data_IF_044173346027
#
_entry.id   IF_044173346027
#
_cell.length_a   1.000
_cell.length_b   1.000
_cell.length_c   1.000
_cell.angle_alpha   90.00
_cell.angle_beta   90.00
_cell.angle_gamma   90.00
#
_symmetry.space_group_name_H-M   'P 1'
#
loop_
_entity.id
_entity.type
_entity.pdbx_description
1 polymer ?
#
# COMPACT_ATOMS: atom_id res chain seq x y z
N UNK A 1 8.40 6.81 34.93
CA UNK A 1 8.15 7.08 33.53
C UNK A 1 8.04 6.46 32.13
N UNK A 2 7.63 6.12 32.03
CA UNK A 2 7.41 4.82 30.56
C UNK A 2 7.15 6.04 29.28
N UNK A 3 7.99 6.17 29.04
CA UNK A 3 8.33 6.73 27.73
C UNK A 3 7.12 6.65 26.34
N UNK A 4 6.10 7.68 26.39
CA UNK A 4 5.33 7.42 24.97
C UNK A 4 6.20 6.82 23.92
N UNK A 5 5.29 5.96 22.88
CA UNK A 5 5.87 5.71 21.71
C UNK A 5 6.06 6.28 20.55
N UNK A 6 6.87 7.48 20.36
CA UNK A 6 6.64 8.35 19.36
C UNK A 6 5.63 8.28 18.03
N UNK A 7 4.95 8.75 17.86
CA UNK A 7 3.74 8.52 17.00
C UNK A 7 4.28 8.12 15.44
N UNK A 8 4.56 6.81 14.91
CA UNK A 8 4.63 6.29 13.81
C UNK A 8 4.10 7.45 12.79
N UNK A 9 4.18 7.75 11.79
CA UNK A 9 3.36 8.24 10.62
C UNK A 9 2.83 6.26 10.12
N UNK A 10 1.44 6.54 10.17
CA UNK A 10 0.55 5.41 9.56
C UNK A 10 1.21 5.95 8.38
N UNK A 11 1.22 5.72 7.63
CA UNK A 11 1.59 5.95 6.00
C UNK A 11 0.23 5.21 5.67
N UNK A 12 -0.93 5.88 5.18
CA UNK A 12 -2.23 5.29 4.85
C UNK A 12 -1.69 4.91 3.21
N UNK A 13 -2.53 3.89 3.59
CA UNK A 13 -2.99 3.89 1.97
C UNK A 13 -2.32 2.66 1.10
N UNK A 14 -2.55 1.75 0.62
CA UNK A 14 -2.31 0.67 -0.47
C UNK A 14 -2.24 1.66 -1.65
N UNK A 15 -2.18 2.30 -2.06
CA UNK A 15 -1.72 3.28 -2.90
C UNK A 15 -0.43 3.69 -3.24
N UNK A 16 0.41 3.66 -2.06
CA UNK A 16 1.56 4.11 -1.87
C UNK A 16 2.42 3.24 -2.10
N UNK A 17 2.24 1.42 -2.49
CA UNK A 17 2.66 0.24 -2.34
C UNK A 17 2.60 0.01 -4.10
N UNK A 18 1.71 0.58 -4.56
CA UNK A 18 1.18 0.47 -6.52
C UNK A 18 2.06 1.08 -7.20
N UNK A 19 3.06 2.36 -6.01
CA UNK A 19 3.44 3.15 -7.23
C UNK A 19 4.83 2.39 -6.87
N UNK A 20 5.52 2.83 -8.29
CA UNK A 20 7.15 2.59 -8.12
C UNK A 20 7.75 3.71 -7.81
N UNK A 21 7.76 4.16 -6.62
CA UNK A 21 8.58 4.96 -6.18
C UNK A 21 9.69 4.84 -6.44
N UNK A 22 10.82 6.03 -6.75
CA UNK A 22 11.90 5.47 -6.74
C UNK A 22 12.98 6.41 -5.93
N UNK A 23 12.29 7.16 -4.39
CA UNK A 23 12.88 7.39 -3.36
C UNK A 23 12.83 6.86 -2.33
N UNK A 24 13.87 6.38 -2.22
CA UNK A 24 13.81 5.86 -0.79
C UNK A 24 13.70 6.76 0.58
N UNK A 25 12.73 6.36 1.45
CA UNK A 25 12.68 7.34 2.40
C UNK A 25 13.87 6.54 3.82
N UNK A 26 14.57 7.61 4.35
CA UNK A 26 15.88 7.11 5.32
C UNK A 26 15.05 6.49 6.36
N UNK A 27 14.09 6.73 6.60
CA UNK A 27 13.17 6.10 8.09
C UNK A 27 12.33 4.57 7.52
N UNK A 28 12.90 3.59 8.69
CA UNK A 28 12.12 2.17 8.46
C UNK A 28 10.47 2.57 8.38
N UNK A 29 10.21 1.54 7.47
CA UNK A 29 8.52 1.44 6.96
C UNK A 29 7.77 0.47 7.66
N UNK A 30 6.50 0.99 7.84
CA UNK A 30 5.57 -0.46 8.49
C UNK A 30 4.20 -0.42 7.25
N UNK A 31 4.15 -1.32 6.84
CA UNK A 31 2.66 -1.33 6.33
C UNK A 31 1.86 -2.17 6.61
N UNK A 32 0.78 -1.86 6.93
CA UNK A 32 -0.73 -2.77 7.21
C UNK A 32 -1.74 -3.03 6.55
N UNK A 33 -2.00 -3.93 6.04
CA UNK A 33 -2.66 -4.34 4.75
C UNK A 33 -3.47 -5.43 5.15
N UNK A 34 -4.97 -5.60 4.32
CA UNK A 34 -5.96 -6.03 4.59
C UNK A 34 -5.39 -7.60 3.88
N UNK A 35 -5.05 -8.74 3.87
CA UNK A 35 -4.95 -9.85 3.48
C UNK A 35 -6.37 -10.13 2.19
N UNK A 36 -7.05 -10.28 2.49
CA UNK A 36 -8.83 -10.41 1.85
C UNK A 36 -9.24 -9.02 1.39
N UNK A 37 -8.41 -7.92 1.21
CA UNK A 37 -8.01 -6.63 0.56
C UNK A 37 -8.80 -7.25 -1.08
N UNK A 38 -10.16 -7.07 -1.67
CA UNK A 38 -10.38 -7.51 -2.51
C UNK A 38 -10.83 -5.96 -3.22
N UNK A 39 -9.86 -4.89 -3.19
CA UNK A 39 -10.36 -3.52 -3.75
C UNK A 39 -8.92 -3.11 -4.42
N UNK A 40 -7.80 -3.08 -3.17
CA UNK A 40 -6.96 -2.72 -3.27
C UNK A 40 -5.79 -4.09 -2.91
N UNK A 41 -5.51 -5.07 -3.80
CA UNK A 41 -4.85 -5.99 -3.21
C UNK A 41 -3.59 -6.19 -2.72
N UNK A 42 -3.05 -6.76 -2.07
CA UNK A 42 -1.45 -6.98 -1.21
C UNK A 42 -0.53 -7.14 -1.89
N UNK A 43 -0.60 -7.93 -2.94
CA UNK A 43 0.28 -8.26 -4.00
C UNK A 43 1.28 -7.09 -4.48
N UNK A 44 0.93 -5.97 -4.81
CA UNK A 44 1.87 -4.38 -4.78
C UNK A 44 2.49 -4.01 -3.76
N UNK A 45 1.97 -4.35 -2.31
CA UNK A 45 2.72 -3.97 -1.27
C UNK A 45 3.63 -4.69 -0.73
N UNK A 46 3.45 -6.05 -1.06
CA UNK A 46 4.36 -7.30 -0.75
C UNK A 46 5.77 -7.03 -1.50
N UNK A 47 5.66 -6.72 -3.26
CA UNK A 47 6.48 -6.38 -4.09
C UNK A 47 7.48 -5.36 -3.89
N UNK A 48 6.45 -4.30 -3.09
CA UNK A 48 7.49 -3.17 -2.28
C UNK A 48 8.13 -3.04 -1.11
N UNK A 49 8.03 -4.56 -0.22
CA UNK A 49 8.79 -4.22 0.76
C UNK A 49 9.84 -4.96 0.30
N UNK A 50 9.69 -6.08 -0.23
CA UNK A 50 10.94 -7.11 -1.35
C UNK A 50 11.72 -6.30 -1.68
N UNK A 51 11.60 -5.59 -2.48
CA UNK A 51 12.53 -4.21 -2.85
C UNK A 51 13.23 -3.32 -2.06
N UNK A 52 12.59 -2.90 -1.18
CA UNK A 52 13.15 -1.79 0.10
C UNK A 52 14.00 -2.52 1.09
N UNK A 53 13.97 -3.60 1.19
CA UNK A 53 14.51 -4.90 2.07
C UNK A 53 15.42 -5.62 1.26
N UNK A 54 15.60 -5.57 -0.25
CA UNK A 54 16.94 -5.94 -0.96
C UNK A 54 17.48 -4.97 -1.40
N UNK A 55 17.23 -3.48 -1.33
CA UNK A 55 18.17 -2.05 -0.80
C UNK A 55 18.30 -2.03 0.46
N UNK A 56 18.63 -3.11 1.53
CA UNK A 56 18.74 -2.73 2.89
C UNK A 56 18.50 -1.91 3.60
N UNK A 57 17.01 -1.47 3.35
CA UNK A 57 15.91 -0.34 3.71
C UNK A 57 14.96 -1.59 4.76
N UNK A 58 14.97 -0.90 6.34
CA UNK A 58 14.22 -1.67 6.69
C UNK A 58 12.60 -1.16 6.80
N UNK A 59 11.79 -2.50 6.08
CA UNK A 59 10.37 -2.31 5.41
C UNK A 59 9.96 -3.44 6.02
N UNK A 60 8.78 -3.56 6.35
CA UNK A 60 7.91 -4.68 6.75
C UNK A 60 6.55 -4.28 6.64
N UNK A 61 5.66 -5.43 5.98
CA UNK A 61 4.40 -5.83 5.96
C UNK A 61 3.83 -6.23 6.91
N UNK A 62 2.95 -6.06 7.27
CA UNK A 62 1.74 -6.85 8.48
C UNK A 62 0.37 -7.15 7.15
N UNK A 63 0.19 -8.59 7.14
CA UNK A 63 -0.77 -9.07 6.18
C UNK A 63 -1.77 -9.23 7.39
N UNK A 64 -2.81 -8.35 7.98
CA UNK A 64 -4.34 -8.57 8.58
C UNK A 64 -4.90 -9.40 8.27
N UNK A 65 -5.08 -11.05 8.49
CA UNK A 65 -6.27 -12.15 8.02
C UNK A 65 -7.54 -11.53 8.28
N UNK A 66 -8.26 -11.94 7.02
CA UNK A 66 -9.52 -11.47 6.76
C UNK A 66 -9.82 -10.65 6.60
N UNK A 67 -8.97 -9.54 6.79
CA UNK A 67 -9.22 -7.72 6.53
C UNK A 67 -9.54 -7.31 5.06
N UNK A 68 -10.55 -6.71 4.89
CA UNK A 68 -10.64 -6.11 3.70
C UNK A 68 -10.30 -4.47 3.32
N UNK A 69 -10.70 -4.01 2.03
CA UNK A 69 -10.35 -2.47 2.19
C UNK A 69 -10.97 -1.70 2.95
N UNK A 70 -10.43 -0.79 4.23
CA UNK A 70 -11.00 0.00 4.79
C UNK A 70 -11.47 -0.62 6.08
N UNK A 71 -10.44 -1.77 6.31
CA UNK A 71 -10.33 -2.59 7.85
C UNK A 71 -10.63 -1.58 9.27
N UNK A 72 -9.88 -0.43 9.00
CA UNK A 72 -9.09 0.27 10.36
C UNK A 72 -9.98 1.38 10.59
N UNK A 73 -11.54 1.52 9.51
CA UNK A 73 -11.79 2.79 9.64
C UNK A 73 -12.93 2.53 10.44
N UNK A 74 -13.12 3.40 11.71
CA UNK A 74 -13.69 2.85 12.65
C UNK A 74 -15.41 3.30 12.31
N UNK A 75 -15.25 4.97 11.74
CA UNK A 75 -16.51 5.59 10.96
C UNK A 75 -18.00 4.73 10.20
N UNK A 76 -16.81 3.19 9.63
CA UNK A 76 -18.03 2.56 8.60
C UNK A 76 -17.73 1.20 8.58
N UNK A 77 -18.91 0.40 8.49
CA UNK A 77 -19.15 -0.88 8.51
C UNK A 77 -18.31 -1.56 7.05
N UNK A 78 -17.77 -2.74 7.18
CA UNK A 78 -17.53 -3.43 6.01
C UNK A 78 -18.75 -3.53 5.31
N UNK A 79 -18.05 -3.21 3.56
CA UNK A 79 -19.26 -3.21 2.73
C UNK A 79 -18.53 -3.43 1.46
N UNK A 80 -19.14 -4.98 0.94
CA UNK A 80 -19.06 -5.23 -0.73
C UNK A 80 -19.92 -4.24 -1.66
N UNK A 81 -19.05 -3.61 -2.43
CA UNK A 81 -19.23 -3.06 -3.64
C UNK A 81 -19.06 -3.31 -5.14
N UNK A 82 -19.87 -4.02 -5.60
CA UNK A 82 -19.40 -5.33 -6.47
C UNK A 82 -19.28 -4.36 -7.77
N UNK A 83 -19.91 -3.10 -7.89
CA UNK A 83 -19.44 -2.65 -8.82
C UNK A 83 -18.86 -1.50 -8.84
N UNK A 84 -18.43 -1.17 -7.76
CA UNK A 84 -17.72 -0.10 -7.13
C UNK A 84 -16.45 -0.24 -8.27
N UNK A 85 -15.57 0.93 -8.94
CA UNK A 85 -14.59 1.43 -9.99
C UNK A 85 -13.83 0.87 -9.00
N UNK A 86 -12.44 0.13 -9.46
CA UNK A 86 -10.87 -0.51 -8.83
C UNK A 86 -10.26 -0.02 -9.47
N UNK A 87 -9.36 0.46 -9.24
CA UNK A 87 -7.68 1.02 -9.30
C UNK A 87 -6.39 -0.81 -9.51
N UNK A 88 -7.33 -1.97 -9.38
CA UNK A 88 -6.71 -3.13 -9.60
C UNK A 88 -5.64 -3.39 -10.87
N UNK A 89 -6.50 -3.32 -12.05
CA UNK A 89 -5.82 -3.45 -13.15
C UNK A 89 -5.18 -2.02 -13.80
N UNK A 90 -5.13 -0.84 -13.56
CA UNK A 90 -4.42 0.33 -13.07
C UNK A 90 -3.07 0.00 -12.96
N UNK A 91 -2.03 0.85 -14.04
CA UNK A 91 -0.63 0.70 -13.80
C UNK A 91 -0.39 1.91 -13.10
N UNK A 92 0.44 2.65 -12.43
CA UNK A 92 0.14 4.04 -12.25
C UNK A 92 1.77 3.92 -11.87
N UNK A 93 2.94 4.93 -12.35
CA UNK A 93 4.12 5.40 -11.54
C UNK A 93 4.08 6.76 -11.01
N UNK A 94 5.44 6.94 -10.16
CA UNK A 94 5.23 7.71 -9.44
C UNK A 94 6.61 8.64 -10.72
N UNK A 95 6.19 9.80 -11.16
CA UNK A 95 6.91 10.51 -11.72
C UNK A 95 7.22 12.12 -11.07
N UNK A 96 8.21 12.34 -10.62
CA UNK A 96 8.32 13.85 -10.22
C UNK A 96 7.39 13.92 -9.11
N UNK A 97 7.56 13.27 -8.10
CA UNK A 97 6.37 13.41 -6.79
C UNK A 97 5.20 13.66 -7.12
N UNK A 98 4.56 13.21 -8.40
CA UNK A 98 3.44 13.14 -8.75
C UNK A 98 2.84 12.34 -9.19
N UNK A 99 1.78 10.84 -9.49
CA UNK A 99 1.16 9.89 -9.31
C UNK A 99 0.35 10.21 -11.08
N UNK A 100 1.20 9.65 -11.81
CA UNK A 100 0.71 9.38 -13.64
C UNK A 100 0.51 7.87 -14.05
N UNK A 101 -0.50 7.86 -14.70
CA UNK A 101 -0.84 6.18 -15.47
C UNK A 101 0.47 6.02 -16.03
N UNK A 102 0.60 4.88 -15.48
CA UNK A 102 1.58 3.80 -16.16
C UNK A 102 1.37 3.61 -17.59
N UNK A 103 2.21 3.59 -18.58
CA UNK A 103 2.05 3.25 -19.90
C UNK A 103 0.97 2.54 -19.96
N UNK A 104 0.38 2.08 -21.17
CA UNK A 104 -0.93 0.85 -21.36
C UNK A 104 0.04 0.19 -22.00
N UNK A 105 0.57 -1.19 -21.54
CA UNK A 105 1.24 -2.32 -22.43
C UNK A 105 0.50 -2.75 -23.53
N UNK A 106 0.70 -2.23 -24.48
CA UNK A 106 -0.46 -3.17 -25.77
C UNK A 106 -0.78 -4.51 -25.34
N UNK A 107 -2.25 -4.83 -25.16
CA UNK A 107 -2.17 -6.40 -25.17
C UNK A 107 -1.19 -6.93 -26.11
N UNK A 108 0.10 -7.89 -26.12
CA UNK A 108 0.41 -9.16 -26.81
C UNK A 108 -0.78 -9.98 -27.47
#
# INVERSE_FOLDING_TARGET
MPILPRIWPSIPSAVTCRWRTKRPFPRPIRIFHGAAADWTPIGPCQAYVDRLQAAGLHAVLFACPGAHHGFDNPGTAEQQLPTALSPRRCTSVEQDGQIVDGEISTPS
#
